data_IF_376420294140
#
_entry.id   IF_376420294140
#
_cell.length_a   1.000
_cell.length_b   1.000
_cell.length_c   1.000
_cell.angle_alpha   90.00
_cell.angle_beta   90.00
_cell.angle_gamma   90.00
#
_symmetry.space_group_name_H-M   'P 1'
#
loop_
_entity.id
_entity.type
_entity.pdbx_description
1 polymer ?
#
# COMPACT_ATOMS: atom_id res chain seq x y z
N UNK A 1 -8.26 11.46 3.12
CA UNK A 1 -6.82 11.07 3.85
C UNK A 1 -6.30 9.21 3.99
N UNK A 2 -5.59 8.85 4.25
CA UNK A 2 -5.35 7.48 4.41
C UNK A 2 -4.13 7.41 5.64
N UNK A 3 -4.11 6.14 6.23
CA UNK A 3 -3.45 5.65 7.78
C UNK A 3 -3.61 4.45 7.39
N UNK A 4 -2.33 3.70 7.76
CA UNK A 4 -1.82 2.26 7.81
C UNK A 4 -0.79 2.08 8.63
N UNK A 5 -0.61 0.87 9.08
CA UNK A 5 0.50 0.00 9.37
C UNK A 5 0.87 -0.37 8.14
N UNK A 6 1.96 -0.38 7.58
CA UNK A 6 2.79 -1.85 7.06
C UNK A 6 3.87 -2.70 8.11
N UNK A 7 3.23 -3.76 7.96
CA UNK A 7 3.05 -4.85 9.15
C UNK A 7 4.15 -5.73 8.46
N UNK A 8 5.16 -6.28 9.36
CA UNK A 8 5.74 -7.68 8.71
C UNK A 8 5.19 -8.84 10.00
N UNK A 9 4.68 -9.51 9.43
CA UNK A 9 3.71 -10.53 10.37
C UNK A 9 3.22 -9.98 11.15
N UNK A 10 3.21 -9.89 12.97
CA UNK A 10 2.10 -9.02 13.81
C UNK A 10 3.32 -7.77 14.15
N UNK A 11 3.90 -7.50 13.38
CA UNK A 11 4.91 -6.32 13.91
C UNK A 11 4.99 -5.30 13.06
N UNK A 12 4.71 -4.01 13.74
CA UNK A 12 4.82 -2.53 12.76
C UNK A 12 6.24 -2.80 12.55
N UNK A 13 6.24 -2.32 11.18
CA UNK A 13 7.42 -1.59 10.81
C UNK A 13 7.53 -0.36 10.16
N UNK A 14 6.78 0.16 9.67
CA UNK A 14 6.16 1.80 9.22
C UNK A 14 5.06 2.16 9.65
N UNK A 15 4.30 2.77 10.03
CA UNK A 15 3.76 3.87 10.32
C UNK A 15 3.45 4.98 9.02
N UNK A 16 2.50 4.67 8.15
CA UNK A 16 1.94 5.40 7.56
C UNK A 16 0.64 6.17 7.14
N UNK A 17 1.21 7.45 6.82
CA UNK A 17 -0.17 8.30 7.31
C UNK A 17 0.24 9.79 5.48
N UNK A 18 -0.69 9.26 4.52
CA UNK A 18 -1.13 9.92 3.54
C UNK A 18 -2.03 10.82 3.32
N UNK A 19 -2.22 12.03 2.79
CA UNK A 19 -2.78 13.19 2.79
C UNK A 19 -2.91 13.57 1.16
N UNK A 20 -3.75 12.58 0.40
CA UNK A 20 -4.19 13.12 -1.28
C UNK A 20 -4.58 14.62 -1.72
N UNK A 21 -5.62 15.31 -0.82
CA UNK A 21 -5.39 16.67 -1.02
C UNK A 21 -4.37 17.40 -0.96
N UNK A 22 -3.98 17.39 0.13
CA UNK A 22 -2.38 17.82 -0.01
C UNK A 22 -1.41 16.84 -0.72
N UNK A 23 -1.25 16.43 -1.10
CA UNK A 23 0.23 15.08 -2.18
C UNK A 23 0.79 15.13 -0.80
N UNK A 24 0.48 14.73 -0.30
CA UNK A 24 1.75 14.38 1.32
C UNK A 24 1.83 13.20 2.09
N UNK A 25 2.95 12.99 2.39
CA UNK A 25 3.01 11.25 3.16
C UNK A 25 4.67 11.69 4.14
N UNK A 26 3.88 10.90 5.30
CA UNK A 26 4.60 11.00 6.49
C UNK A 26 4.51 9.46 6.88
N UNK A 27 6.17 9.39 7.78
CA UNK A 27 6.22 7.97 7.80
C UNK A 27 6.95 7.68 9.07
N UNK A 28 6.77 6.96 9.73
CA UNK A 28 7.67 6.15 10.95
C UNK A 28 8.28 5.02 10.78
N UNK A 29 9.20 4.40 11.28
CA UNK A 29 10.03 3.73 10.71
C UNK A 29 9.94 3.22 12.34
N UNK A 30 9.90 1.91 12.28
CA UNK A 30 9.90 0.76 13.97
C UNK A 30 10.85 -0.21 13.62
N UNK A 31 12.05 -0.58 12.87
CA UNK A 31 12.91 -1.23 12.57
C UNK A 31 14.02 -0.37 12.22
N UNK A 32 14.95 -1.21 12.12
CA UNK A 32 16.84 -1.08 11.34
C UNK A 32 16.71 -1.30 10.01
N UNK A 33 16.02 -2.96 9.69
CA UNK A 33 15.85 -3.57 8.43
C UNK A 33 15.33 -2.65 7.58
N UNK A 34 16.10 -2.27 6.67
CA UNK A 34 15.71 -1.58 5.71
C UNK A 34 14.91 -2.44 4.67
N UNK A 35 14.84 -3.85 4.53
CA UNK A 35 13.82 -4.65 4.18
C UNK A 35 12.55 -4.67 4.56
N UNK A 36 11.99 -4.25 5.29
CA UNK A 36 10.98 -4.27 6.17
C UNK A 36 10.19 -3.08 6.22
N UNK A 37 11.00 -2.01 5.93
CA UNK A 37 10.56 -0.66 5.69
C UNK A 37 10.02 -0.44 4.56
N UNK A 38 8.64 0.21 4.88
CA UNK A 38 7.93 0.16 3.52
C UNK A 38 8.24 1.48 2.21
N UNK A 39 9.68 2.24 2.54
CA UNK A 39 10.47 3.01 1.76
C UNK A 39 11.66 2.71 1.72
N UNK A 40 12.62 1.52 2.39
CA UNK A 40 13.66 1.64 2.74
C UNK A 40 14.66 2.31 3.67
N UNK A 41 15.45 2.90 2.94
CA UNK A 41 16.27 4.06 3.28
C UNK A 41 15.62 5.34 3.53
N UNK A 42 14.28 5.50 2.46
CA UNK A 42 14.08 6.99 2.12
C UNK A 42 12.63 6.99 3.22
N UNK A 43 13.58 8.37 4.21
CA UNK A 43 12.52 8.57 5.15
C UNK A 43 11.83 9.72 5.32
N UNK A 44 12.19 10.15 3.83
CA UNK A 44 11.01 11.50 3.74
C UNK A 44 10.37 11.19 2.32
N UNK A 45 9.69 10.04 2.03
CA UNK A 45 9.03 9.62 0.65
C UNK A 45 8.02 11.37 0.28
N UNK A 46 8.27 11.22 -1.17
CA UNK A 46 7.29 12.17 -1.94
C UNK A 46 5.75 11.46 -1.59
N UNK A 47 4.89 12.05 -2.36
CA UNK A 47 3.65 11.33 -2.51
C UNK A 47 3.60 10.43 -3.81
N UNK A 48 4.53 10.90 -4.84
CA UNK A 48 4.83 9.46 -5.83
C UNK A 48 5.31 8.78 -5.54
N UNK A 49 6.27 8.37 -4.47
CA UNK A 49 6.60 7.18 -4.36
C UNK A 49 5.75 6.14 -3.29
N UNK A 50 4.79 7.49 -2.40
CA UNK A 50 3.52 6.87 -1.89
C UNK A 50 2.91 5.77 -3.17
N UNK A 51 2.56 6.36 -4.22
CA UNK A 51 1.50 5.94 -5.50
C UNK A 51 2.67 4.36 -5.81
N UNK A 52 4.08 4.68 -6.13
CA UNK A 52 4.69 3.45 -6.66
C UNK A 52 4.55 2.46 -5.49
N UNK A 53 4.82 2.51 -4.37
CA UNK A 53 4.70 1.68 -2.76
C UNK A 53 3.17 0.82 -3.40
N UNK A 54 2.13 1.84 -3.66
CA UNK A 54 0.51 0.91 -3.42
C UNK A 54 0.70 -0.11 -4.94
N UNK A 55 1.29 0.60 -6.01
CA UNK A 55 1.27 -0.07 -6.86
C UNK A 55 2.35 -1.47 -7.02
N UNK A 56 3.32 -1.35 -6.29
CA UNK A 56 4.51 -2.46 -5.86
C UNK A 56 3.64 -3.38 -4.97
N UNK A 57 2.20 -3.24 -4.24
CA UNK A 57 1.98 -3.49 -3.36
C UNK A 57 0.83 -4.94 -4.14
N UNK A 58 0.47 -4.08 -5.86
CA UNK A 58 -0.24 -4.80 -6.14
C UNK A 58 0.18 -6.09 -7.15
N UNK A 59 -0.43 -6.88 -7.91
CA UNK A 59 -0.19 -8.07 -8.47
C UNK A 59 -0.25 -6.86 -10.21
N UNK A 60 1.14 -7.24 -10.70
CA UNK A 60 2.09 -6.86 -11.95
C UNK A 60 0.12 -5.87 -12.70
N UNK A 61 0.30 -4.91 -13.79
CA UNK A 61 -0.62 -4.74 -14.97
C UNK A 61 -0.86 -5.30 -16.18
N UNK A 62 0.27 -6.09 -16.15
CA UNK A 62 0.70 -6.91 -16.83
C UNK A 62 0.22 -8.62 -16.62
N UNK A 63 -0.02 -8.54 -15.86
CA UNK A 63 -0.84 -10.08 -15.21
C UNK A 63 -1.63 -11.07 -16.56
N UNK A 64 -1.40 -12.08 -16.78
CA UNK A 64 -2.22 -12.46 -17.39
C UNK A 64 -4.15 -12.57 -16.84
N UNK A 65 -4.98 -12.21 -17.86
CA UNK A 65 -6.66 -12.25 -17.75
C UNK A 65 -6.59 -11.43 -16.36
N UNK A 66 -6.05 -10.24 -16.38
CA UNK A 66 -6.11 -8.71 -15.08
C UNK A 66 -7.82 -8.45 -15.00
N UNK A 67 -8.50 -9.04 -15.98
CA UNK A 67 -10.12 -8.44 -15.88
C UNK A 67 -10.75 -9.68 -15.00
N UNK A 68 -10.34 -10.96 -14.73
CA UNK A 68 -10.80 -11.65 -13.85
C UNK A 68 -10.34 -11.21 -12.19
N UNK A 69 -9.04 -11.43 -12.40
CA UNK A 69 -8.56 -10.81 -10.96
C UNK A 69 -9.41 -9.86 -10.49
N UNK A 70 -9.66 -8.28 -11.47
CA UNK A 70 -10.09 -7.30 -10.55
C UNK A 70 -11.96 -7.59 -10.90
N UNK A 71 -12.31 -8.51 -11.24
CA UNK A 71 -13.65 -8.77 -11.31
C UNK A 71 -13.93 -9.45 -9.61
N UNK A 72 -13.27 -10.35 -9.43
CA UNK A 72 -12.95 -10.96 -8.38
C UNK A 72 -12.85 -10.50 -6.96
N UNK A 73 -12.20 -9.35 -7.31
CA UNK A 73 -11.98 -7.85 -6.00
C UNK A 73 -13.28 -6.93 -6.58
N UNK A 74 -14.33 -6.92 -6.88
CA UNK A 74 -15.14 -6.47 -7.32
C UNK A 74 -14.81 -4.69 -7.91
N UNK A 75 -13.73 -4.70 -8.85
CA UNK A 75 -13.02 -3.28 -9.57
C UNK A 75 -13.34 -3.85 -10.92
N UNK A 76 -13.57 -2.40 -11.83
CA UNK A 76 -14.31 -1.75 -12.90
C UNK A 76 -12.80 -1.50 -13.96
N UNK A 77 -11.81 -1.73 -12.73
CA UNK A 77 -10.41 -0.59 -13.05
C UNK A 77 -9.28 -1.08 -12.41
N UNK A 78 -8.40 -1.36 -12.67
CA UNK A 78 -6.93 -1.04 -12.28
C UNK A 78 -6.69 -0.18 -11.34
N UNK A 79 -7.03 0.26 -9.94
CA UNK A 79 -6.40 1.12 -9.27
C UNK A 79 -5.87 0.34 -7.76
N UNK A 80 -4.80 0.89 -7.82
CA UNK A 80 -3.79 0.70 -6.66
C UNK A 80 -4.16 0.64 -5.39
N UNK A 81 -4.82 1.99 -5.27
CA UNK A 81 -5.26 1.71 -3.47
C UNK A 81 -6.65 1.05 -3.32
N UNK A 82 -7.16 1.16 -4.39
CA UNK A 82 -8.76 -0.01 -4.36
C UNK A 82 -8.27 -1.78 -4.12
N UNK A 83 -7.46 -1.82 -5.15
CA UNK A 83 -6.29 -3.31 -4.80
C UNK A 83 -5.77 -3.88 -3.53
N UNK A 84 -5.19 -2.53 -3.41
CA UNK A 84 -4.30 -2.74 -1.28
C UNK A 84 -5.15 -2.60 -0.80
N UNK A 85 -6.92 -2.04 -0.67
CA UNK A 85 -7.54 -1.82 0.39
C UNK A 85 -8.03 -2.88 0.32
N UNK A 86 -8.16 -3.94 -0.54
CA UNK A 86 -9.31 -5.31 -0.85
C UNK A 86 -8.21 -6.23 -0.71
N UNK A 87 -7.05 -6.71 -1.19
CA UNK A 87 -5.99 -7.38 -0.75
C UNK A 87 -5.26 -6.73 0.54
N UNK A 88 -4.90 -6.32 1.29
CA UNK A 88 -4.36 -5.30 2.43
C UNK A 88 -2.74 -5.36 1.69
N UNK A 89 -2.53 -5.34 0.33
CA UNK A 89 -1.35 -5.38 0.02
C UNK A 89 -0.59 -6.00 0.22
N UNK A 90 -1.31 -7.79 0.50
CA UNK A 90 -0.38 -8.99 0.40
C UNK A 90 0.51 -9.32 -0.93
N UNK A 91 1.57 -9.78 -0.93
CA UNK A 91 2.09 -10.12 -2.09
C UNK A 91 2.53 -11.75 -1.39
N UNK A 92 2.70 -12.21 -2.74
CA UNK A 92 3.33 -13.95 -2.80
C UNK A 92 4.95 -14.00 -2.66
N UNK A 93 4.97 -14.57 -1.67
CA UNK A 93 7.01 -14.98 -1.40
C UNK A 93 7.16 -13.48 -0.15
N UNK A 94 6.14 -12.95 0.44
CA UNK A 94 6.60 -12.30 1.50
C UNK A 94 5.96 -12.32 2.76
N UNK A 95 5.80 -11.97 3.74
CA UNK A 95 5.21 -11.42 5.18
C UNK A 95 4.78 -10.19 5.49
N UNK A 96 4.99 -9.09 4.16
CA UNK A 96 4.57 -7.91 4.51
C UNK A 96 2.90 -7.76 4.19
N UNK A 97 2.26 -7.06 4.73
CA UNK A 97 0.84 -6.65 4.59
C UNK A 97 0.69 -5.16 4.83
N UNK A 98 -0.50 -4.11 5.11
CA UNK A 98 -1.19 -3.47 5.37
C UNK A 98 -2.42 -3.44 5.94
N UNK A 99 -2.09 -3.24 7.63
CA UNK A 99 -3.29 -3.03 8.04
C UNK A 99 -3.80 -1.41 7.97
N UNK A 100 -4.85 -1.50 7.61
CA UNK A 100 -5.91 0.02 7.33
C UNK A 100 -6.51 0.56 8.22
N UNK A 101 -5.98 1.18 9.07
CA UNK A 101 -6.56 2.02 9.88
C UNK A 101 -7.80 3.34 9.98
N UNK A 102 -7.91 3.97 8.72
CA UNK A 102 -8.25 4.55 8.16
C UNK A 102 -8.32 4.71 6.29
N UNK A 103 -9.45 5.38 5.73
CA UNK A 103 -9.62 5.40 4.13
C UNK A 103 -10.66 6.42 4.11
N UNK A 104 -10.16 8.04 4.10
CA UNK A 104 -11.76 9.17 3.32
C UNK A 104 -10.95 8.72 2.06
N UNK A 105 -12.00 8.54 0.82
CA UNK A 105 -12.08 8.60 0.03
C UNK A 105 -13.37 8.93 -0.22
N UNK A 106 -14.09 10.31 -0.84
CA UNK A 106 -15.06 10.66 -1.30
C UNK A 106 -16.21 9.30 -2.25
N UNK A 107 -15.15 8.70 -2.84
CA UNK A 107 -15.88 7.80 -4.00
C UNK A 107 -15.93 6.29 -3.72
N UNK A 108 -16.19 6.06 -2.30
CA UNK A 108 -16.38 4.79 -2.03
C UNK A 108 -17.74 4.48 -1.64
#
# INVERSE_FOLDING_TARGET
MFRANYMYRDEVSTEIVADFDKRKVEIKNHTDNLLKRAFGINETPTFDNFLEFLEDRCFPRTRDKLYIHLYELGLDSYDPLQIVIRTKGRVEGDFMWLDILEVQDEQL
#
